data_IF_286462795984
#
_entry.id   IF_286462795984
#
_cell.length_a   1.000
_cell.length_b   1.000
_cell.length_c   1.000
_cell.angle_alpha   90.00
_cell.angle_beta   90.00
_cell.angle_gamma   90.00
#
_symmetry.space_group_name_H-M   'P 1'
#
loop_
_entity.id
_entity.type
_entity.pdbx_description
1 polymer ?
#
# COMPACT_ATOMS: atom_id res chain seq x y z
N UNK A 1 -72.50 -52.95 -14.97
CA UNK A 1 -71.85 -53.43 -13.86
C UNK A 1 -70.11 -53.77 -14.49
N UNK A 2 -69.43 -52.95 -14.66
CA UNK A 2 -67.90 -52.65 -14.16
C UNK A 2 -67.64 -52.64 -15.76
N UNK A 3 -66.38 -52.08 -15.89
CA UNK A 3 -65.06 -51.00 -14.81
C UNK A 3 -64.59 -50.23 -16.49
N UNK A 4 -64.70 -48.99 -16.52
CA UNK A 4 -63.64 -48.34 -17.58
C UNK A 4 -61.81 -48.97 -17.45
N UNK A 5 -61.18 -49.41 -18.45
CA UNK A 5 -60.33 -49.48 -18.37
C UNK A 5 -59.46 -48.56 -18.91
N UNK A 6 -58.73 -47.85 -18.27
CA UNK A 6 -57.62 -46.84 -18.81
C UNK A 6 -56.84 -47.77 -19.83
N UNK A 7 -56.67 -46.82 -21.10
CA UNK A 7 -55.58 -47.34 -22.21
C UNK A 7 -54.50 -46.09 -22.06
N UNK A 8 -53.23 -46.44 -21.34
CA UNK A 8 -52.14 -45.75 -20.74
C UNK A 8 -51.07 -46.01 -21.77
N UNK A 9 -51.09 -44.26 -22.85
CA UNK A 9 -50.01 -44.31 -23.47
C UNK A 9 -48.94 -44.18 -23.14
N UNK A 10 -48.02 -45.04 -23.58
CA UNK A 10 -46.50 -45.11 -23.81
C UNK A 10 -45.74 -43.96 -23.17
N UNK A 11 -45.16 -43.93 -22.04
CA UNK A 11 -44.04 -42.74 -21.27
C UNK A 11 -43.02 -43.46 -21.57
N UNK A 12 -42.07 -43.68 -22.67
CA UNK A 12 -40.65 -44.13 -23.03
C UNK A 12 -39.75 -43.69 -21.81
N UNK A 13 -39.90 -44.46 -21.12
CA UNK A 13 -38.39 -43.99 -19.92
C UNK A 13 -37.36 -43.80 -20.07
N UNK A 14 -37.32 -42.43 -19.67
CA UNK A 14 -35.74 -41.96 -20.07
C UNK A 14 -34.91 -42.18 -19.03
N UNK A 15 -34.38 -43.23 -19.86
CA UNK A 15 -32.94 -44.42 -18.95
C UNK A 15 -31.87 -43.25 -18.34
N UNK A 16 -32.38 -42.15 -17.07
CA UNK A 16 -30.86 -41.43 -16.91
C UNK A 16 -30.00 -42.62 -16.52
N UNK A 17 -28.81 -42.39 -17.09
CA UNK A 17 -27.40 -42.88 -16.53
C UNK A 17 -27.14 -42.37 -15.12
N UNK A 18 -26.77 -43.04 -14.27
CA UNK A 18 -25.97 -42.38 -13.01
C UNK A 18 -24.91 -42.28 -13.58
N UNK A 19 -24.42 -41.00 -13.60
CA UNK A 19 -22.87 -40.59 -13.58
C UNK A 19 -22.43 -40.63 -12.07
N UNK A 20 -21.74 -41.63 -11.86
CA UNK A 20 -20.46 -41.53 -10.78
C UNK A 20 -19.37 -40.69 -10.96
N UNK A 21 -19.47 -39.64 -10.34
CA UNK A 21 -18.25 -38.24 -10.42
C UNK A 21 -17.38 -39.51 -9.11
N UNK A 22 -16.31 -40.19 -9.57
CA UNK A 22 -15.20 -40.13 -8.26
C UNK A 22 -13.81 -38.95 -8.18
N UNK A 23 -14.42 -38.49 -7.04
CA UNK A 23 -14.20 -37.49 -6.21
C UNK A 23 -13.40 -38.19 -5.95
N UNK A 24 -12.30 -38.48 -5.92
CA UNK A 24 -10.65 -38.51 -5.48
C UNK A 24 -10.65 -37.34 -3.77
N UNK A 25 -10.31 -37.42 -3.66
CA UNK A 25 -10.19 -36.89 -1.82
C UNK A 25 -8.83 -36.38 -2.03
N UNK A 26 -8.87 -35.05 -3.26
CA UNK A 26 -7.97 -34.15 -2.98
C UNK A 26 -8.18 -33.28 -1.85
N UNK A 27 -7.19 -33.32 -0.55
CA UNK A 27 -7.09 -32.73 0.95
C UNK A 27 -6.99 -31.33 0.10
N UNK A 28 -6.95 -30.26 1.25
CA UNK A 28 -6.96 -28.86 1.10
C UNK A 28 -5.61 -28.51 0.70
N UNK A 29 -5.40 -28.01 -0.37
CA UNK A 29 -3.96 -27.49 -0.88
C UNK A 29 -3.35 -27.45 0.44
N UNK A 30 -2.45 -27.97 1.00
CA UNK A 30 -1.35 -28.01 2.18
C UNK A 30 -0.46 -27.06 2.24
N UNK A 31 -1.07 -25.91 2.71
CA UNK A 31 0.17 -24.40 2.53
C UNK A 31 0.64 -24.40 3.69
N UNK A 32 1.72 -25.29 3.71
CA UNK A 32 3.20 -25.82 4.75
C UNK A 32 3.52 -23.89 5.32
N UNK A 33 4.02 -24.29 7.02
CA UNK A 33 4.04 -23.20 7.58
C UNK A 33 5.09 -21.96 6.66
N UNK A 34 6.26 -22.49 5.87
CA UNK A 34 6.85 -21.92 5.20
C UNK A 34 6.60 -21.01 3.98
N UNK A 35 5.23 -21.60 3.52
CA UNK A 35 4.69 -20.58 2.15
C UNK A 35 4.61 -19.34 2.54
N UNK A 36 5.79 -18.60 1.18
CA UNK A 36 5.26 -17.52 1.81
C UNK A 36 5.62 -16.64 0.03
N UNK A 37 5.59 -17.30 -1.04
CA UNK A 37 5.66 -17.19 -2.37
C UNK A 37 5.02 -17.55 -3.22
N UNK A 38 3.75 -16.52 -3.56
CA UNK A 38 2.83 -17.27 -4.70
C UNK A 38 2.80 -16.33 -5.86
N UNK A 39 1.83 -17.05 -6.70
CA UNK A 39 1.46 -16.56 -8.06
C UNK A 39 0.49 -15.46 -7.60
N UNK A 40 0.11 -14.37 -8.20
CA UNK A 40 -0.74 -13.53 -7.94
C UNK A 40 -2.04 -13.95 -8.41
N UNK A 41 -3.29 -13.92 -7.95
CA UNK A 41 -4.43 -13.90 -8.03
C UNK A 41 -4.55 -13.49 -9.30
N UNK A 42 -5.70 -14.46 -10.47
CA UNK A 42 -5.97 -14.40 -11.47
C UNK A 42 -6.51 -12.96 -12.09
N UNK A 43 -7.58 -12.61 -10.65
CA UNK A 43 -8.62 -10.98 -10.78
C UNK A 43 -7.72 -9.91 -10.60
N UNK A 44 -6.78 -10.19 -9.88
CA UNK A 44 -5.94 -9.32 -9.54
C UNK A 44 -4.51 -9.08 -10.82
N UNK A 45 -4.32 -10.10 -10.98
CA UNK A 45 -3.08 -10.13 -12.45
C UNK A 45 -4.09 -9.36 -13.77
N UNK A 46 -4.91 -9.86 -13.60
CA UNK A 46 -6.00 -9.31 -15.37
C UNK A 46 -6.03 -7.53 -14.70
N UNK A 47 -6.29 -7.16 -13.88
CA UNK A 47 -6.37 -5.05 -13.55
C UNK A 47 -5.26 -4.54 -14.34
N UNK A 48 -3.73 -5.81 -13.74
CA UNK A 48 -2.63 -4.65 -14.63
C UNK A 48 -1.62 -5.86 -14.69
N UNK A 49 -1.53 -6.56 -16.26
CA UNK A 49 -0.84 -8.33 -15.83
C UNK A 49 1.01 -7.42 -15.82
N UNK A 50 1.45 -6.16 -16.55
CA UNK A 50 2.93 -6.07 -16.37
C UNK A 50 3.37 -5.30 -15.56
N UNK A 51 2.31 -5.38 -14.02
CA UNK A 51 2.90 -4.61 -13.01
C UNK A 51 3.45 -6.06 -11.82
N UNK A 52 3.30 -7.10 -12.74
CA UNK A 52 3.49 -8.73 -11.67
C UNK A 52 4.61 -9.38 -12.36
N UNK A 53 4.94 -8.87 -14.26
CA UNK A 53 5.67 -9.85 -15.13
C UNK A 53 7.32 -8.87 -14.75
N UNK A 54 8.45 -9.87 -14.33
CA UNK A 54 9.71 -9.57 -14.72
C UNK A 54 10.15 -8.46 -16.10
N UNK A 55 10.92 -7.38 -16.24
CA UNK A 55 10.93 -6.48 -17.93
C UNK A 55 12.38 -6.88 -17.98
N UNK A 56 13.30 -6.88 -16.94
CA UNK A 56 14.75 -7.18 -17.16
C UNK A 56 15.36 -8.45 -16.55
N UNK A 57 15.04 -9.18 -15.32
CA UNK A 57 15.85 -9.82 -14.66
C UNK A 57 14.69 -10.86 -14.14
N UNK A 58 14.69 -12.21 -14.39
CA UNK A 58 14.11 -13.53 -14.26
C UNK A 58 14.80 -13.51 -12.74
N UNK A 59 14.10 -13.99 -11.44
CA UNK A 59 14.58 -14.37 -10.82
C UNK A 59 13.84 -15.67 -9.73
N UNK A 60 14.40 -16.79 -9.18
CA UNK A 60 13.19 -17.77 -9.08
C UNK A 60 12.48 -18.73 -10.38
N UNK A 61 11.91 -19.45 -9.47
CA UNK A 61 11.36 -20.71 -10.73
C UNK A 61 9.68 -20.32 -11.56
N UNK A 62 9.49 -18.85 -11.34
CA UNK A 62 8.01 -18.80 -11.83
C UNK A 62 8.37 -18.29 -13.32
N UNK A 63 9.37 -17.59 -13.96
CA UNK A 63 9.76 -16.82 -14.50
C UNK A 63 11.20 -17.13 -15.43
N UNK A 64 11.69 -18.32 -14.39
CA UNK A 64 12.97 -19.06 -15.08
C UNK A 64 12.93 -19.22 -16.76
N UNK A 65 12.14 -19.70 -17.36
CA UNK A 65 12.02 -20.15 -18.76
C UNK A 65 11.90 -19.04 -19.59
N UNK A 66 11.54 -17.87 -19.26
CA UNK A 66 10.88 -16.38 -20.04
C UNK A 66 11.94 -16.01 -20.98
N UNK A 67 11.84 -16.39 -22.78
CA UNK A 67 12.50 -16.48 -23.56
C UNK A 67 13.23 -14.79 -23.53
N UNK A 68 12.09 -13.85 -23.15
CA UNK A 68 12.49 -12.32 -23.23
C UNK A 68 13.51 -11.87 -22.32
N UNK A 69 13.75 -12.62 -21.54
CA UNK A 69 14.57 -12.56 -19.98
C UNK A 69 16.38 -12.70 -20.32
N UNK A 70 16.06 -13.80 -21.11
CA UNK A 70 17.93 -14.46 -21.79
C UNK A 70 18.87 -14.06 -21.74
N UNK A 71 18.58 -12.92 -21.92
CA UNK A 71 19.94 -11.36 -22.10
C UNK A 71 20.49 -11.35 -20.89
N UNK A 72 19.76 -10.89 -19.61
CA UNK A 72 19.90 -11.47 -18.60
C UNK A 72 21.08 -12.16 -17.67
N UNK A 73 20.40 -13.65 -18.41
CA UNK A 73 21.20 -14.61 -17.85
C UNK A 73 22.98 -14.50 -18.00
N UNK A 74 23.19 -14.03 -19.24
CA UNK A 74 24.72 -13.89 -19.47
C UNK A 74 25.42 -12.76 -18.32
N UNK A 75 24.34 -12.12 -17.83
CA UNK A 75 25.22 -10.77 -16.93
C UNK A 75 24.83 -11.61 -15.99
N UNK A 76 24.13 -12.55 -15.44
CA UNK A 76 24.04 -13.58 -13.68
C UNK A 76 25.73 -14.43 -13.96
N UNK A 77 25.77 -15.06 -15.07
CA UNK A 77 27.01 -15.48 -15.41
C UNK A 77 28.21 -14.74 -14.97
N UNK A 78 28.47 -13.61 -15.58
CA UNK A 78 29.09 -13.02 -15.21
C UNK A 78 29.56 -12.63 -13.79
N UNK A 79 28.34 -12.08 -12.69
CA UNK A 79 28.39 -11.85 -11.68
C UNK A 79 28.74 -12.65 -10.63
N UNK A 80 28.11 -14.41 -11.61
CA UNK A 80 29.14 -15.37 -10.82
C UNK A 80 29.96 -15.75 -10.81
N UNK A 81 30.82 -15.26 -12.04
CA UNK A 81 32.12 -16.10 -12.01
C UNK A 81 32.79 -15.10 -11.74
N UNK A 82 32.57 -13.70 -11.25
CA UNK A 82 33.38 -12.53 -10.83
C UNK A 82 33.15 -13.04 -9.29
N UNK A 83 31.87 -13.27 -8.32
CA UNK A 83 31.91 -13.84 -7.18
C UNK A 83 33.28 -14.85 -6.74
N UNK A 84 33.16 -16.12 -7.38
CA UNK A 84 33.88 -16.99 -7.32
C UNK A 84 35.33 -17.45 -7.62
N UNK A 85 35.58 -15.97 -8.20
CA UNK A 85 36.50 -14.99 -8.58
C UNK A 85 37.38 -14.84 -7.33
N UNK A 86 36.61 -14.14 -6.28
CA UNK A 86 36.77 -13.33 -5.53
C UNK A 86 36.84 -14.25 -4.02
N UNK A 87 36.91 -15.62 -4.00
CA UNK A 87 36.86 -16.78 -2.97
C UNK A 87 37.73 -18.24 -3.27
N UNK A 88 38.18 -18.25 -1.65
CA UNK A 88 39.00 -19.72 -2.05
C UNK A 88 37.63 -20.81 -1.81
N UNK A 89 36.53 -20.09 -1.46
CA UNK A 89 35.57 -21.61 -1.57
C UNK A 89 34.64 -21.67 -3.02
N UNK A 90 34.72 -22.91 -2.92
CA UNK A 90 34.28 -24.00 -4.28
C UNK A 90 32.81 -23.54 -4.04
N UNK A 91 32.32 -23.63 -5.53
CA UNK A 91 30.88 -23.55 -6.09
C UNK A 91 30.35 -24.85 -5.63
N UNK A 92 31.06 -26.00 -5.95
CA UNK A 92 30.34 -26.85 -4.88
C UNK A 92 29.95 -27.40 -3.37
N UNK A 93 30.30 -26.30 -3.00
CA UNK A 93 30.11 -25.68 -1.24
C UNK A 93 28.57 -25.29 -1.32
N UNK A 94 28.66 -24.67 -1.60
CA UNK A 94 27.31 -23.25 -2.00
C UNK A 94 26.09 -24.29 -2.83
N UNK A 95 26.20 -25.15 -4.04
CA UNK A 95 25.28 -26.20 -4.48
C UNK A 95 25.02 -26.94 -3.47
N UNK A 96 26.00 -27.53 -2.36
CA UNK A 96 25.45 -28.30 -1.45
C UNK A 96 24.65 -27.92 -0.32
N UNK A 97 25.20 -26.39 0.35
CA UNK A 97 23.97 -25.92 1.13
C UNK A 97 22.31 -25.59 0.36
N UNK A 98 22.49 -25.29 -0.66
CA UNK A 98 21.36 -25.48 -1.60
C UNK A 98 20.12 -26.51 -1.43
N UNK A 99 20.85 -27.95 -2.07
CA UNK A 99 20.71 -29.26 -1.92
C UNK A 99 20.35 -29.90 -0.51
N UNK A 100 21.03 -29.19 1.03
CA UNK A 100 20.69 -29.61 1.98
C UNK A 100 19.54 -28.61 2.64
N UNK A 101 18.95 -27.94 1.83
CA UNK A 101 17.78 -26.85 1.85
C UNK A 101 16.54 -26.90 1.07
N UNK A 102 16.95 -28.28 0.12
CA UNK A 102 15.82 -28.09 -1.05
C UNK A 102 14.76 -27.92 -0.49
N UNK A 103 13.81 -28.79 0.02
CA UNK A 103 12.94 -29.02 0.49
C UNK A 103 12.10 -27.80 1.36
N UNK A 104 12.47 -27.15 2.22
CA UNK A 104 12.46 -26.30 2.81
C UNK A 104 12.53 -24.85 1.70
N UNK A 105 13.13 -24.48 0.41
CA UNK A 105 13.43 -23.75 -0.68
C UNK A 105 12.04 -23.53 -1.23
N UNK A 106 11.88 -25.13 -1.67
CA UNK A 106 10.34 -25.73 -2.09
C UNK A 106 9.05 -25.47 -1.48
N UNK A 107 9.29 -25.08 -0.35
CA UNK A 107 7.92 -25.58 0.56
C UNK A 107 7.88 -24.09 0.99
N UNK A 108 8.67 -23.24 0.39
CA UNK A 108 8.08 -21.48 0.34
C UNK A 108 7.88 -21.23 -0.44
N UNK A 109 7.53 -22.03 -1.69
CA UNK A 109 6.13 -21.98 -2.74
C UNK A 109 5.56 -22.22 -2.82
N UNK A 110 4.18 -21.52 -3.34
CA UNK A 110 2.71 -22.29 -3.58
C UNK A 110 2.68 -23.74 -4.10
N UNK A 111 1.73 -24.18 -3.99
CA UNK A 111 1.72 -25.82 -4.81
C UNK A 111 1.58 -25.60 -5.64
N UNK A 112 1.44 -24.86 -6.26
CA UNK A 112 1.23 -24.72 -7.94
C UNK A 112 2.60 -24.73 -8.42
N UNK A 113 3.47 -23.64 -8.13
CA UNK A 113 4.81 -23.50 -8.25
C UNK A 113 5.64 -24.36 -7.58
N UNK A 114 5.59 -25.20 -6.61
CA UNK A 114 6.00 -26.16 -6.22
C UNK A 114 6.39 -27.65 -7.56
N UNK A 115 5.54 -27.81 -7.90
CA UNK A 115 5.04 -28.65 -8.74
C UNK A 115 5.95 -28.80 -10.07
N UNK A 116 5.90 -27.20 -10.50
CA UNK A 116 6.88 -26.64 -11.41
C UNK A 116 8.23 -26.91 -11.45
N UNK A 117 8.56 -26.46 -10.39
CA UNK A 117 10.11 -27.37 -9.66
C UNK A 117 10.41 -28.80 -9.76
N UNK A 118 9.79 -28.98 -10.13
CA UNK A 118 10.23 -30.91 -9.44
C UNK A 118 10.69 -31.10 -11.24
N UNK A 119 10.66 -30.79 -12.23
CA UNK A 119 11.10 -30.65 -13.57
C UNK A 119 12.33 -30.00 -14.48
N UNK A 120 12.69 -29.36 -12.97
CA UNK A 120 14.30 -28.52 -13.42
C UNK A 120 15.34 -28.83 -12.77
N UNK A 121 16.40 -27.87 -13.42
CA UNK A 121 17.69 -27.77 -12.84
C UNK A 121 17.60 -26.50 -11.23
N UNK A 122 16.67 -26.71 -10.41
CA UNK A 122 16.22 -25.80 -9.80
C UNK A 122 17.49 -25.60 -8.75
N UNK A 123 18.42 -26.73 -8.29
CA UNK A 123 19.91 -26.13 -7.47
C UNK A 123 20.57 -24.70 -8.51
N UNK A 124 21.01 -25.44 -9.74
CA UNK A 124 21.46 -24.66 -10.60
C UNK A 124 20.95 -23.33 -10.43
N UNK A 125 19.53 -23.31 -10.90
CA UNK A 125 18.64 -21.89 -11.03
C UNK A 125 19.30 -20.93 -9.58
N UNK A 126 18.29 -21.45 -8.51
CA UNK A 126 18.74 -21.28 -6.96
C UNK A 126 20.27 -20.90 -7.05
N UNK A 127 21.20 -21.53 -7.54
CA UNK A 127 22.42 -21.21 -7.14
C UNK A 127 22.97 -19.73 -8.02
N UNK A 128 22.97 -19.76 -9.17
CA UNK A 128 22.94 -18.68 -10.45
C UNK A 128 22.39 -17.48 -9.40
N UNK A 129 20.88 -17.23 -9.26
CA UNK A 129 20.11 -16.00 -8.83
C UNK A 129 20.67 -15.62 -7.31
N UNK A 130 20.95 -16.35 -7.00
CA UNK A 130 21.38 -16.00 -5.19
C UNK A 130 22.51 -15.51 -5.41
N UNK A 131 24.10 -15.96 -6.20
CA UNK A 131 24.98 -15.35 -5.99
C UNK A 131 25.22 -14.15 -7.21
N UNK A 132 23.84 -14.06 -8.26
CA UNK A 132 23.94 -12.67 -8.46
C UNK A 132 23.46 -11.78 -7.51
N UNK A 133 22.44 -11.84 -7.06
CA UNK A 133 21.61 -11.10 -6.18
C UNK A 133 22.57 -10.57 -4.81
N UNK A 134 23.43 -11.73 -4.29
CA UNK A 134 24.70 -11.36 -3.37
C UNK A 134 25.71 -10.36 -4.10
N UNK A 135 25.94 -10.99 -4.96
CA UNK A 135 27.07 -10.04 -5.64
C UNK A 135 27.13 -8.33 -6.10
N UNK A 136 25.61 -8.49 -6.10
CA UNK A 136 24.77 -6.94 -6.46
C UNK A 136 24.75 -6.34 -5.54
N UNK A 137 24.42 -6.93 -4.76
CA UNK A 137 24.08 -5.96 -3.14
C UNK A 137 25.70 -5.32 -2.79
N UNK A 138 26.44 -6.62 -2.59
CA UNK A 138 27.65 -6.48 -2.47
C UNK A 138 28.54 -4.77 -3.22
N UNK A 139 28.23 -5.42 -4.41
CA UNK A 139 28.76 -4.34 -5.77
C UNK A 139 28.59 -2.79 -5.20
N UNK A 140 26.99 -2.67 -4.82
CA UNK A 140 26.29 -1.51 -4.74
C UNK A 140 26.42 -1.26 -3.31
N UNK A 141 26.85 -1.30 -1.91
CA UNK A 141 27.19 -1.45 -0.72
C UNK A 141 28.30 -1.15 -0.91
N UNK A 142 29.63 -1.11 -1.62
CA UNK A 142 31.15 -0.84 -2.16
C UNK A 142 30.86 0.39 -2.89
N UNK A 143 30.09 0.53 -3.49
CA UNK A 143 29.40 1.42 -4.57
C UNK A 143 30.66 1.04 -5.91
N UNK A 144 30.74 0.32 -6.28
CA UNK A 144 31.73 0.24 -7.41
C UNK A 144 30.91 0.97 -8.97
N UNK A 145 31.90 1.39 -9.04
CA UNK A 145 31.66 2.78 -10.55
C UNK A 145 31.81 2.66 -11.57
N UNK A 146 32.23 1.05 -11.95
CA UNK A 146 32.64 0.49 -13.02
C UNK A 146 31.46 -0.66 -13.73
N UNK A 147 31.04 -0.68 -12.77
CA UNK A 147 29.67 -2.07 -12.84
C UNK A 147 28.99 -1.44 -13.64
N UNK A 148 28.78 -3.18 -14.84
CA UNK A 148 27.81 -2.83 -15.63
C UNK A 148 26.30 -2.59 -15.62
N UNK A 149 25.51 -3.27 -14.32
CA UNK A 149 24.33 -2.93 -14.18
C UNK A 149 24.40 -1.39 -13.31
N UNK A 150 25.11 -1.19 -12.02
CA UNK A 150 25.16 0.16 -11.41
C UNK A 150 25.52 1.01 -11.95
N UNK A 151 26.60 1.25 -12.78
CA UNK A 151 26.84 2.45 -13.74
C UNK A 151 25.64 2.98 -14.66
N UNK A 152 24.50 2.07 -15.11
CA UNK A 152 23.54 2.57 -15.50
C UNK A 152 22.25 2.78 -14.60
N UNK A 153 21.96 3.55 -14.24
CA UNK A 153 20.92 4.29 -13.89
C UNK A 153 19.32 3.88 -13.99
N UNK A 154 18.73 3.79 -15.46
CA UNK A 154 17.66 3.36 -16.12
C UNK A 154 17.76 1.65 -15.58
N UNK A 155 18.96 0.49 -15.77
CA UNK A 155 18.95 -0.36 -15.75
C UNK A 155 18.85 -0.95 -13.85
N UNK A 156 19.78 -0.39 -13.45
CA UNK A 156 19.74 -0.50 -11.64
C UNK A 156 18.35 -0.11 -11.45
N UNK A 157 17.54 0.91 -11.73
CA UNK A 157 16.35 0.96 -10.89
C UNK A 157 15.38 0.37 -11.58
N UNK A 158 15.51 -0.63 -13.09
CA UNK A 158 14.77 -1.84 -13.38
C UNK A 158 14.65 -3.06 -12.62
N UNK A 159 16.24 -2.87 -12.19
CA UNK A 159 16.72 -4.27 -12.02
C UNK A 159 15.70 -4.59 -10.18
N UNK A 160 16.01 -3.13 -9.71
CA UNK A 160 15.85 -3.14 -8.41
C UNK A 160 14.04 -3.25 -8.54
N UNK A 161 13.24 -3.07 -9.12
CA UNK A 161 11.66 -3.21 -9.39
C UNK A 161 11.57 -4.68 -9.71
N UNK A 162 12.20 -4.90 -10.81
CA UNK A 162 11.91 -6.67 -10.89
C UNK A 162 12.16 -6.95 -9.59
N UNK A 163 12.93 -7.04 -8.82
CA UNK A 163 13.53 -8.21 -7.37
C UNK A 163 12.67 -7.63 -6.32
N UNK A 164 11.33 -6.84 -6.35
CA UNK A 164 10.31 -6.82 -5.64
C UNK A 164 9.05 -7.42 -5.99
N UNK A 165 8.94 -7.87 -7.46
CA UNK A 165 7.83 -8.61 -7.87
C UNK A 165 7.39 -9.64 -6.84
N UNK A 166 6.14 -9.83 -6.89
CA UNK A 166 6.06 -11.17 -5.65
C UNK A 166 6.35 -12.09 -6.84
N UNK A 167 6.08 -12.75 -7.84
CA UNK A 167 6.23 -14.14 -8.50
C UNK A 167 7.67 -13.57 -9.09
N UNK A 168 8.73 -13.07 -9.03
CA UNK A 168 10.04 -13.22 -9.16
C UNK A 168 10.77 -13.23 -7.70
N UNK A 169 11.12 -13.99 -7.04
CA UNK A 169 11.25 -14.06 -5.71
C UNK A 169 12.09 -15.17 -5.07
N UNK A 170 13.05 -15.39 -4.71
CA UNK A 170 13.99 -16.29 -3.68
C UNK A 170 13.66 -16.24 -2.25
N UNK A 171 13.66 -17.58 -1.33
CA UNK A 171 13.53 -17.07 0.04
C UNK A 171 14.58 -16.32 0.57
N UNK A 172 14.11 -15.27 1.69
CA UNK A 172 15.70 -14.48 2.20
C UNK A 172 16.51 -15.35 3.27
N UNK A 173 15.88 -16.49 3.35
CA UNK A 173 16.63 -17.66 3.99
C UNK A 173 18.12 -18.05 3.60
N UNK A 174 17.46 -18.43 2.61
CA UNK A 174 19.20 -18.76 1.40
C UNK A 174 19.56 -18.04 0.76
N UNK A 175 19.50 -16.81 0.49
CA UNK A 175 20.43 -15.66 0.20
C UNK A 175 21.19 -15.32 1.21
N UNK A 176 20.45 -15.27 2.33
CA UNK A 176 21.52 -14.78 4.02
C UNK A 176 22.20 -15.86 4.14
N UNK A 177 21.68 -17.06 3.99
CA UNK A 177 22.47 -18.55 4.38
C UNK A 177 23.62 -18.41 3.47
N UNK A 178 23.55 -18.33 2.43
CA UNK A 178 24.85 -18.56 1.73
C UNK A 178 25.65 -17.53 1.59
N UNK A 179 25.55 -16.49 1.84
CA UNK A 179 26.01 -14.98 1.73
C UNK A 179 26.78 -14.78 3.67
N UNK A 180 25.95 -15.61 4.86
CA UNK A 180 26.77 -15.71 5.86
C UNK A 180 28.36 -17.35 5.06
N UNK A 181 27.50 -17.86 4.81
CA UNK A 181 29.15 -18.69 4.33
C UNK A 181 29.67 -17.71 3.65
N UNK A 182 29.40 -16.96 3.16
CA UNK A 182 31.00 -16.14 2.40
C UNK A 182 32.04 -14.87 3.18
N UNK A 183 31.09 -14.20 3.94
CA UNK A 183 31.64 -13.39 4.83
C UNK A 183 31.06 -12.77 5.86
N UNK A 184 29.75 -12.81 6.04
CA UNK A 184 28.48 -12.49 7.42
C UNK A 184 28.86 -11.24 7.80
N UNK A 185 29.47 -9.84 7.13
CA UNK A 185 29.59 -9.01 7.55
C UNK A 185 29.70 -7.66 6.55
N UNK A 186 28.70 -6.71 6.24
CA UNK A 186 27.80 -6.82 7.02
C UNK A 186 27.10 -7.92 6.67
N UNK A 187 25.35 -7.82 7.75
CA UNK A 187 24.76 -8.56 7.31
C UNK A 187 24.07 -9.02 6.38
N UNK A 188 23.25 -9.70 5.45
CA UNK A 188 22.52 -9.58 3.96
C UNK A 188 21.29 -8.66 4.46
N UNK A 189 20.90 -8.76 5.50
CA UNK A 189 19.60 -7.90 5.72
C UNK A 189 20.48 -6.15 5.62
N UNK A 190 21.19 -5.59 6.05
CA UNK A 190 22.02 -4.65 6.01
C UNK A 190 22.46 -4.60 4.63
N UNK A 191 22.89 -5.20 3.42
CA UNK A 191 22.99 -5.28 2.12
C UNK A 191 21.76 -4.68 1.33
N UNK A 192 20.57 -5.51 1.94
CA UNK A 192 19.66 -5.83 1.32
C UNK A 192 18.35 -4.18 1.54
N UNK A 193 19.12 -3.56 2.79
CA UNK A 193 18.36 -2.39 3.27
C UNK A 193 19.32 -1.59 2.37
N UNK A 194 20.44 -1.56 2.50
CA UNK A 194 21.20 -0.10 1.65
C UNK A 194 20.71 0.06 0.05
N UNK A 195 20.47 -1.43 -0.46
CA UNK A 195 20.28 -1.42 -2.17
C UNK A 195 18.90 -0.83 -1.88
N UNK A 196 17.91 -1.06 -1.59
CA UNK A 196 16.48 -1.25 -1.79
C UNK A 196 16.37 0.36 -1.39
N UNK A 197 16.83 1.07 -0.02
CA UNK A 197 16.04 2.59 0.57
C UNK A 197 17.28 3.38 0.03
N UNK A 198 16.94 4.48 0.15
CA UNK A 198 17.87 5.76 -0.17
C UNK A 198 18.63 6.33 0.55
N UNK A 199 19.40 6.85 0.61
CA UNK A 199 20.46 7.59 1.65
C UNK A 199 19.77 8.78 2.22
N UNK A 200 18.59 8.98 1.73
CA UNK A 200 18.17 10.01 2.30
C UNK A 200 16.95 9.39 3.79
N UNK A 201 16.63 8.21 3.39
CA UNK A 201 16.05 7.66 4.61
C UNK A 201 17.35 6.90 5.30
N UNK A 202 18.31 7.14 5.23
CA UNK A 202 19.58 6.81 6.14
C UNK A 202 20.29 7.56 7.02
N UNK A 203 19.36 8.37 7.42
CA UNK A 203 19.96 9.86 8.06
C UNK A 203 19.56 9.22 9.87
N UNK A 204 20.88 8.56 9.72
CA UNK A 204 21.19 8.49 11.21
C UNK A 204 20.87 6.68 11.92
N UNK A 205 20.93 6.14 11.53
CA UNK A 205 20.04 4.76 12.57
C UNK A 205 20.46 3.47 12.19
N UNK A 206 20.84 3.07 13.17
CA UNK A 206 20.94 1.55 12.85
C UNK A 206 19.52 0.58 12.66
N UNK A 207 20.48 -0.77 12.13
CA UNK A 207 19.42 -2.08 11.38
C UNK A 207 18.37 -2.49 12.28
N UNK A 208 18.06 -2.07 13.61
CA UNK A 208 17.01 -2.13 15.10
C UNK A 208 15.85 -1.41 14.48
N UNK A 209 16.19 0.06 13.92
CA UNK A 209 15.22 1.10 13.58
C UNK A 209 14.81 0.93 12.54
N UNK A 210 15.39 0.01 11.66
CA UNK A 210 15.16 0.11 10.11
C UNK A 210 13.84 -1.09 10.25
N UNK A 211 13.61 -1.72 11.05
CA UNK A 211 12.62 -3.03 10.96
C UNK A 211 12.26 -2.95 12.45
N UNK A 212 10.56 -3.29 12.67
CA UNK A 212 10.59 -3.98 14.07
C UNK A 212 11.40 -4.92 14.77
N UNK A 213 11.91 -4.56 15.75
CA UNK A 213 12.59 -6.05 16.24
C UNK A 213 12.09 -7.18 16.24
N UNK A 214 10.37 -7.81 15.82
CA UNK A 214 10.20 -8.62 15.40
C UNK A 214 9.96 -9.25 14.42
N UNK A 215 10.46 -7.96 13.15
CA UNK A 215 10.81 -8.05 11.80
C UNK A 215 12.58 -8.96 11.36
N UNK A 216 12.87 -8.63 12.23
CA UNK A 216 14.77 -8.45 11.69
C UNK A 216 15.02 -9.73 11.45
N UNK A 217 14.39 -11.01 12.55
CA UNK A 217 14.68 -11.79 11.72
C UNK A 217 13.27 -13.35 10.91
N UNK A 218 12.47 -12.14 10.64
CA UNK A 218 11.18 -12.94 9.70
C UNK A 218 11.18 -12.54 8.38
N UNK A 219 12.39 -11.51 7.80
CA UNK A 219 11.72 -11.05 6.49
C UNK A 219 11.47 -12.86 5.51
N UNK A 220 10.90 -12.86 4.82
CA UNK A 220 10.38 -13.58 3.90
C UNK A 220 11.18 -13.88 2.32
N UNK A 221 10.97 -12.82 2.21
CA UNK A 221 11.75 -12.61 0.53
C UNK A 221 11.55 -10.86 0.47
N UNK A 222 11.96 -10.33 -0.68
CA UNK A 222 12.21 -8.71 -0.95
C UNK A 222 10.78 -8.00 -1.17
N UNK A 223 9.66 -8.67 -1.73
CA UNK A 223 8.29 -7.97 -1.62
C UNK A 223 8.01 -8.02 0.06
N UNK A 224 8.24 -9.23 1.00
CA UNK A 224 7.68 -8.87 1.91
C UNK A 224 8.61 -7.89 2.87
N UNK A 225 9.88 -7.69 2.83
CA UNK A 225 10.83 -6.71 3.14
C UNK A 225 10.33 -5.17 2.96
N UNK A 226 9.32 -5.02 1.79
CA UNK A 226 9.07 -3.45 1.31
C UNK A 226 8.33 -3.69 2.03
N UNK A 227 6.94 -4.31 2.38
CA UNK A 227 6.17 -4.91 2.96
C UNK A 227 6.37 -3.89 5.03
N UNK A 228 7.20 -4.83 5.08
CA UNK A 228 7.92 -4.42 6.52
C UNK A 228 8.48 -2.85 6.48
N UNK A 229 8.86 -2.09 5.55
CA UNK A 229 9.24 -1.00 5.81
C UNK A 229 7.95 -0.02 5.75
N UNK A 230 7.34 -0.21 5.67
CA UNK A 230 5.13 0.69 5.56
C UNK A 230 5.26 0.81 7.23
N UNK A 231 5.27 -0.04 7.86
CA UNK A 231 5.15 -0.01 9.30
C UNK A 231 3.32 0.34 9.89
N UNK A 232 2.71 -1.34 10.50
CA UNK A 232 1.54 -1.10 10.64
C UNK A 232 0.80 -0.03 11.92
N UNK A 233 -0.12 0.02 11.07
CA UNK A 233 -0.43 1.25 11.63
C UNK A 233 -1.09 0.56 13.53
N UNK A 234 -1.12 1.96 14.20
CA UNK A 234 -1.34 1.86 15.75
C UNK A 234 -2.38 1.26 15.87
N UNK A 235 -3.63 1.48 15.24
CA UNK A 235 -5.30 1.30 15.41
C UNK A 235 -5.51 -0.54 15.41
N UNK A 236 -6.39 -0.58 15.95
CA UNK A 236 -6.58 -1.56 15.84
C UNK A 236 -7.75 -1.78 14.82
N UNK A 237 -8.16 -3.11 14.36
CA UNK A 237 -8.44 -3.32 13.06
C UNK A 237 -10.29 -3.80 13.30
N UNK A 238 -10.90 -2.68 12.90
CA UNK A 238 -12.69 -3.51 12.81
C UNK A 238 -13.03 -3.56 11.35
N UNK A 239 -14.48 -3.31 11.75
CA UNK A 239 -15.36 -3.00 10.57
C UNK A 239 -14.71 -2.92 9.40
N UNK A 240 -14.77 -3.18 7.80
CA UNK A 240 -14.46 -2.72 6.46
C UNK A 240 -14.83 -1.40 6.41
N UNK A 241 -14.17 -0.60 5.95
CA UNK A 241 -14.24 0.88 5.75
C UNK A 241 -15.95 0.90 4.75
N UNK A 242 -16.51 1.47 5.35
CA UNK A 242 -17.96 2.27 5.15
C UNK A 242 -17.57 4.10 5.08
N UNK A 243 -16.59 4.58 3.58
CA UNK A 243 -16.80 5.87 3.33
C UNK A 243 -17.09 6.29 2.05
N UNK A 244 -17.66 7.40 2.06
CA UNK A 244 -18.27 8.22 0.74
C UNK A 244 -18.27 9.14 0.55
N UNK A 245 -17.22 9.87 0.88
CA UNK A 245 -16.69 11.22 1.03
C UNK A 245 -15.13 11.31 0.50
N UNK A 246 -15.42 12.15 -0.73
CA UNK A 246 -14.13 12.49 -1.29
C UNK A 246 -13.63 13.74 -0.36
N UNK A 247 -12.04 14.01 -0.57
CA UNK A 247 -11.21 15.15 -0.02
C UNK A 247 -11.96 16.31 -0.45
N UNK A 248 -12.32 16.99 -1.49
CA UNK A 248 -12.86 17.67 -1.87
C UNK A 248 -14.09 18.02 -1.13
N UNK A 249 -15.08 17.22 -1.21
CA UNK A 249 -16.34 17.01 -0.13
C UNK A 249 -15.84 17.43 0.97
N UNK A 250 -14.80 16.76 1.79
CA UNK A 250 -14.80 17.20 3.01
C UNK A 250 -14.16 18.10 3.22
N UNK A 251 -13.36 18.59 2.70
CA UNK A 251 -12.81 20.30 2.56
C UNK A 251 -14.46 21.35 2.90
N UNK A 252 -15.05 21.33 1.83
CA UNK A 252 -16.44 21.88 1.63
C UNK A 252 -16.75 21.52 2.78
N UNK A 253 -17.28 20.82 3.40
CA UNK A 253 -17.94 20.50 4.80
C UNK A 253 -16.76 21.11 5.97
N UNK A 254 -15.64 21.99 5.83
CA UNK A 254 -14.50 22.39 6.54
C UNK A 254 -13.87 21.76 7.69
N UNK A 255 -13.63 20.06 6.69
CA UNK A 255 -12.94 19.19 7.56
C UNK A 255 -10.57 20.26 7.28
N UNK A 256 -10.13 20.07 7.59
CA UNK A 256 -8.95 20.42 7.36
C UNK A 256 -7.72 19.77 7.15
N UNK A 257 -7.38 19.18 5.70
CA UNK A 257 -5.89 18.25 5.30
C UNK A 257 -5.16 18.95 6.16
N UNK A 258 -4.01 18.09 6.53
CA UNK A 258 -2.62 18.24 6.90
C UNK A 258 -1.57 17.54 6.83
N UNK A 259 -0.48 17.88 6.16
CA UNK A 259 0.34 17.14 6.33
C UNK A 259 1.34 16.65 7.64
N UNK A 260 1.61 15.51 7.93
CA UNK A 260 2.52 15.42 8.99
C UNK A 260 3.83 15.53 9.19
N UNK A 261 4.49 16.16 10.06
CA UNK A 261 5.73 16.89 9.90
C UNK A 261 6.87 16.33 10.53
N UNK A 262 7.64 16.17 10.27
CA UNK A 262 8.85 15.24 10.92
C UNK A 262 9.32 14.52 10.20
N UNK A 263 10.80 14.23 10.63
CA UNK A 263 12.19 14.12 9.58
C UNK A 263 11.79 12.37 9.18
N UNK A 264 10.48 11.59 9.69
CA UNK A 264 10.57 10.33 9.07
C UNK A 264 9.77 9.76 8.35
N UNK A 265 9.07 10.53 7.33
CA UNK A 265 8.26 10.84 6.16
C UNK A 265 7.57 10.25 6.03
N UNK A 266 8.48 9.02 5.22
CA UNK A 266 7.83 7.87 4.16
C UNK A 266 7.60 6.75 4.80
N UNK A 267 8.11 6.36 6.34
CA UNK A 267 8.05 5.03 7.02
C UNK A 267 6.92 5.20 7.87
N UNK A 268 6.05 6.09 7.88
CA UNK A 268 4.91 6.35 8.66
C UNK A 268 3.56 6.53 7.44
N UNK A 269 3.73 6.58 6.27
CA UNK A 269 2.67 6.85 5.56
C UNK A 269 1.83 6.42 6.00
N UNK A 270 1.48 5.05 7.03
CA UNK A 270 -0.05 4.56 6.76
C UNK A 270 -0.44 5.27 8.40
N UNK A 271 0.45 6.33 8.57
CA UNK A 271 -0.23 6.74 9.92
C UNK A 271 -1.26 7.51 9.65
N UNK A 272 -2.61 7.99 9.51
CA UNK A 272 -3.52 8.41 8.83
C UNK A 272 -4.40 8.49 10.56
N UNK A 273 -4.58 9.95 11.01
CA UNK A 273 -5.09 10.41 12.37
C UNK A 273 -5.84 11.07 12.27
N UNK A 274 -7.43 11.35 12.42
CA UNK A 274 -7.83 12.10 13.04
C UNK A 274 -7.66 13.54 13.97
N UNK A 275 -7.30 14.32 14.46
CA UNK A 275 -7.23 15.64 15.60
C UNK A 275 -8.42 16.09 15.47
N UNK A 276 -9.24 15.74 16.62
CA UNK A 276 -10.53 16.25 16.25
C UNK A 276 -10.42 18.26 17.64
N UNK A 277 -10.94 18.72 17.09
CA UNK A 277 -11.34 20.01 17.33
C UNK A 277 -12.09 19.80 18.71
N UNK A 278 -12.05 21.28 19.48
CA UNK A 278 -12.77 21.12 20.69
C UNK A 278 -14.07 20.79 21.05
N UNK A 279 -14.12 19.86 22.13
CA UNK A 279 -15.39 19.70 22.80
C UNK A 279 -16.67 20.53 22.63
N UNK A 280 -16.65 21.30 23.12
CA UNK A 280 -17.19 22.75 22.58
C UNK A 280 -18.12 22.67 20.93
N UNK A 281 -17.45 22.12 20.43
CA UNK A 281 -17.87 21.98 18.33
C UNK A 281 -18.90 20.06 18.61
N UNK A 282 -19.04 19.84 19.67
CA UNK A 282 -20.12 18.75 20.10
C UNK A 282 -21.27 19.27 20.29
N UNK A 283 -21.31 20.67 20.80
CA UNK A 283 -22.65 21.03 21.33
C UNK A 283 -22.71 22.35 20.49
N UNK A 284 -21.89 23.10 20.05
CA UNK A 284 -22.09 24.10 18.50
C UNK A 284 -21.69 24.25 17.76
N UNK A 285 -21.53 22.96 16.47
CA UNK A 285 -20.69 22.88 15.05
C UNK A 285 -20.19 23.73 14.47
N UNK A 286 -21.30 25.04 14.74
CA UNK A 286 -21.38 26.26 13.96
C UNK A 286 -19.97 27.13 14.31
N UNK A 287 -19.40 26.37 14.92
CA UNK A 287 -18.21 27.62 16.01
C UNK A 287 -16.47 27.30 15.43
N UNK A 288 -16.86 25.84 14.40
CA UNK A 288 -15.77 25.74 13.88
C UNK A 288 -14.96 27.00 12.90
N UNK A 289 -15.79 28.01 12.70
CA UNK A 289 -14.98 29.17 12.34
C UNK A 289 -14.07 28.98 11.14
N UNK A 290 -13.91 27.54 10.44
CA UNK A 290 -13.52 27.43 9.01
C UNK A 290 -13.70 28.45 7.91
N UNK A 291 -14.76 28.42 7.56
CA UNK A 291 -15.11 30.00 6.61
C UNK A 291 -14.39 31.27 7.14
N UNK A 292 -14.70 31.47 8.26
CA UNK A 292 -14.17 32.83 8.18
C UNK A 292 -12.79 32.71 8.71
N UNK A 293 -12.20 31.93 9.10
CA UNK A 293 -10.45 31.97 9.08
C UNK A 293 -9.85 31.78 7.60
N UNK A 294 -10.88 30.92 6.73
CA UNK A 294 -10.66 31.11 4.99
C UNK A 294 -10.45 32.09 4.29
N UNK A 295 -11.70 33.19 5.00
CA UNK A 295 -11.37 34.76 4.21
C UNK A 295 -11.40 35.82 5.27
N UNK A 296 -10.45 35.49 6.37
CA UNK A 296 -9.88 36.29 7.05
C UNK A 296 -8.30 35.53 7.88
N UNK A 297 -7.23 35.51 7.05
CA UNK A 297 -6.36 35.05 7.39
C UNK A 297 -6.10 35.55 8.72
N UNK A 298 -5.97 36.34 9.16
CA UNK A 298 -5.17 37.63 10.07
C UNK A 298 -5.81 36.38 11.57
N UNK A 299 -6.81 36.14 11.43
CA UNK A 299 -7.57 35.23 12.69
C UNK A 299 -7.44 34.16 12.93
N UNK A 300 -6.63 33.35 12.11
CA UNK A 300 -5.74 32.37 12.47
C UNK A 300 -4.72 32.42 13.68
N UNK A 301 -3.96 33.57 13.82
CA UNK A 301 -3.22 34.01 14.76
C UNK A 301 -4.00 34.15 16.33
N UNK A 302 -5.60 34.10 16.44
CA UNK A 302 -6.41 33.74 17.09
C UNK A 302 -5.98 32.43 18.42
N UNK A 303 -5.37 31.47 18.85
CA UNK A 303 -5.53 30.38 19.65
C UNK A 303 -7.10 29.51 19.73
N UNK A 304 -7.80 29.85 20.15
CA UNK A 304 -9.41 29.56 20.33
C UNK A 304 -9.46 29.29 18.92
N UNK A 305 -9.76 30.10 18.41
CA UNK A 305 -9.95 29.48 16.78
C UNK A 305 -9.57 28.50 16.33
N UNK A 306 -8.24 28.59 16.39
CA UNK A 306 -7.34 27.41 15.69
C UNK A 306 -7.99 26.18 16.42
N UNK A 307 -8.01 26.14 17.75
CA UNK A 307 -8.08 24.90 19.07
C UNK A 307 -9.89 24.04 18.21
N UNK A 308 -10.35 24.96 17.62
CA UNK A 308 -11.40 24.61 17.26
C UNK A 308 -11.71 24.55 15.33
N UNK A 309 -10.50 23.92 15.01
CA UNK A 309 -10.46 23.17 13.47
C UNK A 309 -10.27 21.32 13.81
N UNK A 310 -11.13 20.65 13.41
CA UNK A 310 -11.32 19.09 12.75
C UNK A 310 -9.84 18.99 11.74
N UNK A 311 -8.95 18.51 11.94
CA UNK A 311 -7.78 18.22 10.90
C UNK A 311 -7.68 17.05 10.61
N UNK A 312 -7.62 16.22 9.40
CA UNK A 312 -6.78 14.73 9.11
C UNK A 312 -5.84 15.02 8.83
N UNK A 313 -4.85 14.11 9.54
CA UNK A 313 -3.45 14.51 9.46
C UNK A 313 -3.47 13.06 8.12
N UNK A 314 -2.72 13.13 7.24
CA UNK A 314 -1.83 12.52 6.19
C UNK A 314 -0.33 12.56 5.82
N UNK A 315 0.18 11.35 6.22
CA UNK A 315 1.31 11.37 5.70
C UNK A 315 1.68 11.59 4.36
N UNK A 316 2.60 12.01 4.55
CA UNK A 316 3.30 12.84 2.92
C UNK A 316 3.12 11.74 2.12
N UNK A 317 2.95 11.24 1.04
CA UNK A 317 2.88 10.04 -0.04
C UNK A 317 3.42 10.56 -1.06
N UNK A 318 4.69 10.09 -1.53
CA UNK A 318 5.49 10.26 -3.00
C UNK A 318 5.12 9.67 -4.24
N UNK A 319 4.52 9.86 -5.32
CA UNK A 319 3.62 9.32 -6.24
C UNK A 319 4.61 9.30 -7.64
N UNK A 320 5.48 8.29 -7.88
CA UNK A 320 6.31 8.32 -9.09
C UNK A 320 5.66 7.35 -9.99
N UNK A 321 6.73 6.82 -10.95
CA UNK A 321 5.98 5.61 -12.59
C UNK A 321 6.14 4.55 -11.62
N UNK A 322 7.06 4.16 -10.56
CA UNK A 322 7.28 2.80 -9.85
C UNK A 322 6.16 2.69 -8.86
N UNK A 323 5.27 3.91 -8.15
CA UNK A 323 4.83 3.55 -7.30
C UNK A 323 2.73 2.72 -7.36
N UNK A 324 2.75 2.52 -8.78
CA UNK A 324 1.33 1.54 -8.63
C UNK A 324 2.06 0.19 -8.59
N UNK A 325 3.07 0.13 -9.31
CA UNK A 325 3.80 -1.53 -9.95
C UNK A 325 4.48 -2.16 -8.13
N UNK A 326 4.67 -1.05 -7.75
CA UNK A 326 5.11 -1.17 -6.07
C UNK A 326 3.85 -1.86 -5.01
N UNK A 327 2.93 -0.99 -4.94
CA UNK A 327 1.53 -1.37 -4.50
C UNK A 327 1.19 -2.57 -4.71
N UNK A 328 0.27 -2.78 -5.95
CA UNK A 328 0.00 -3.67 -6.67
C UNK A 328 0.92 -5.42 -5.95
N UNK A 329 2.40 -5.23 -6.18
CA UNK A 329 2.89 -6.30 -5.58
C UNK A 329 2.42 -6.70 -4.05
N UNK A 330 2.41 -5.50 -3.40
CA UNK A 330 2.26 -5.65 -1.93
C UNK A 330 0.62 -5.94 -1.53
N UNK A 331 -0.09 -5.46 -2.31
CA UNK A 331 -1.45 -5.70 -1.65
C UNK A 331 -1.68 -7.15 -2.26
N UNK A 332 -1.14 -7.70 -3.44
CA UNK A 332 -1.47 -8.62 -4.10
C UNK A 332 -0.49 -9.80 -2.54
N UNK A 333 0.60 -9.95 -1.86
CA UNK A 333 0.82 -9.95 -1.12
C UNK A 333 0.54 -10.13 0.36
N UNK A 334 -0.54 -8.89 0.66
CA UNK A 334 -1.66 -9.03 1.73
C UNK A 334 -2.52 -10.10 1.68
N UNK A 335 -2.96 -9.95 -0.04
CA UNK A 335 -4.21 -11.17 -0.40
C UNK A 335 -4.07 -12.27 -0.16
N UNK A 336 -2.77 -12.43 -0.39
CA UNK A 336 -2.59 -14.51 -0.20
C UNK A 336 -1.85 -14.30 1.07
N UNK A 337 -1.29 -13.48 1.93
CA UNK A 337 0.04 -13.84 2.54
C UNK A 337 -0.36 -13.37 4.23
N UNK A 338 -1.37 -12.11 4.19
CA UNK A 338 -1.42 -11.67 5.58
C UNK A 338 -3.19 -10.81 5.37
N UNK A 339 -4.15 -11.72 5.20
CA UNK A 339 -5.46 -11.38 5.40
C UNK A 339 -5.48 -10.32 6.19
N UNK A 340 -5.38 -11.36 7.19
CA UNK A 340 -5.72 -10.33 8.88
C UNK A 340 -5.22 -9.02 9.15
N UNK A 341 -3.98 -8.80 8.61
CA UNK A 341 -2.84 -7.55 8.57
C UNK A 341 -2.67 -6.69 7.13
N UNK A 342 -3.61 -6.71 6.69
CA UNK A 342 -3.96 -6.23 5.26
C UNK A 342 -3.70 -4.65 5.39
N UNK A 343 -2.90 -4.28 6.00
CA UNK A 343 -2.65 -2.40 6.08
C UNK A 343 -2.61 -1.66 4.78
N UNK A 344 -1.76 -2.41 4.47
CA UNK A 344 -1.77 -1.36 2.70
C UNK A 344 -2.59 -1.27 2.22
N UNK A 345 -3.47 -2.65 1.82
CA UNK A 345 -4.73 -2.39 1.26
C UNK A 345 -5.79 -1.84 1.73
N UNK A 346 -5.86 -1.98 3.10
CA UNK A 346 -6.73 -0.97 4.14
C UNK A 346 -6.21 0.52 3.56
N UNK A 347 -5.13 0.74 3.09
CA UNK A 347 -4.84 2.02 3.03
C UNK A 347 -5.09 2.56 1.95
N UNK A 348 -4.79 1.67 0.61
CA UNK A 348 -5.13 2.32 -0.55
C UNK A 348 -6.73 2.41 -0.63
N UNK A 349 -7.34 1.03 0.15
CA UNK A 349 -8.88 1.57 0.34
C UNK A 349 -9.02 2.81 0.89
N UNK A 350 -8.56 3.00 1.43
CA UNK A 350 -9.03 5.17 2.25
C UNK A 350 -8.67 6.25 1.67
N UNK A 351 -7.56 5.52 0.78
CA UNK A 351 -7.09 7.10 -0.18
C UNK A 351 -8.43 6.88 -1.62
N UNK A 352 -8.43 5.65 -2.36
CA UNK A 352 -9.67 5.78 -3.53
C UNK A 352 -11.26 6.53 -2.86
N UNK A 353 -11.68 6.40 -1.60
CA UNK A 353 -12.45 7.01 -1.15
C UNK A 353 -12.41 8.29 -1.16
N UNK A 354 -10.65 9.08 -0.70
CA UNK A 354 -10.95 10.30 -0.29
C UNK A 354 -9.88 10.80 -1.97
N UNK A 355 -10.34 9.91 -2.66
CA UNK A 355 -9.57 10.56 -3.94
C UNK A 355 -9.94 10.16 -5.43
N UNK A 356 -11.69 10.48 -5.64
CA UNK A 356 -12.34 9.95 -6.79
C UNK A 356 -12.52 11.18 -8.21
N UNK A 357 -11.15 12.22 -7.81
CA UNK A 357 -11.01 13.26 -8.81
C UNK A 357 -9.82 13.61 -8.96
N UNK A 358 -9.25 14.73 -10.19
CA UNK A 358 -8.00 15.37 -10.38
C UNK A 358 -8.59 16.48 -9.38
N UNK A 359 -9.54 17.15 -8.92
CA UNK A 359 -9.59 18.34 -7.76
C UNK A 359 -9.37 17.52 -6.51
N UNK A 360 -9.77 16.55 -6.15
CA UNK A 360 -8.91 15.97 -4.67
C UNK A 360 -7.79 15.71 -4.56
N UNK A 361 -7.05 15.28 -5.74
CA UNK A 361 -5.55 15.50 -6.06
C UNK A 361 -5.24 16.76 -5.86
N UNK A 362 -5.48 17.76 -6.25
CA UNK A 362 -5.26 19.03 -6.61
C UNK A 362 -5.08 19.51 -5.15
N UNK A 363 -6.43 19.45 -4.06
CA UNK A 363 -6.46 19.79 -2.96
C UNK A 363 -5.18 19.04 -1.69
N UNK A 364 -5.37 17.64 -2.42
CA UNK A 364 -4.17 16.52 -1.18
C UNK A 364 -2.65 17.50 -1.80
N UNK A 365 -1.91 17.96 -3.37
CA UNK A 365 -1.07 18.29 -3.62
C UNK A 365 -0.90 19.62 -2.97
N UNK A 366 -2.05 20.77 -2.98
CA UNK A 366 -1.48 22.01 -2.66
C UNK A 366 -1.24 22.13 -0.76
N UNK A 367 -2.17 20.90 0.36
CA UNK A 367 -1.76 20.80 1.08
C UNK A 367 -0.33 19.99 1.53
N UNK A 368 0.64 19.69 0.29
CA UNK A 368 1.54 18.88 0.34
C UNK A 368 1.15 17.80 1.00
N UNK A 369 0.42 17.08 1.12
CA UNK A 369 0.29 15.22 1.12
C UNK A 369 0.70 14.80 0.06
N UNK A 370 0.45 15.02 -1.22
CA UNK A 370 0.53 14.63 -2.29
C UNK A 370 1.80 15.16 -3.06
N UNK A 371 2.97 14.34 -3.14
CA UNK A 371 3.87 15.00 -4.37
C UNK A 371 3.88 14.19 -5.46
N UNK A 372 3.69 13.93 -6.50
CA UNK A 372 3.15 13.24 -7.53
C UNK A 372 4.45 13.53 -9.13
N UNK A 373 4.53 12.56 -9.77
CA UNK A 373 5.32 12.37 -11.13
C UNK A 373 4.93 12.56 -12.14
N UNK A 374 3.53 12.27 -12.18
CA UNK A 374 2.99 11.00 -13.02
C UNK A 374 2.54 12.38 -14.40
N UNK A 375 2.89 13.49 -14.46
CA UNK A 375 2.26 14.34 -15.47
C UNK A 375 1.44 14.79 -14.94
N UNK A 376 0.23 14.59 -14.41
CA UNK A 376 -0.82 15.29 -13.93
C UNK A 376 -1.91 14.72 -12.97
N UNK A 377 -2.29 15.50 -12.29
CA UNK A 377 -3.53 15.23 -11.03
C UNK A 377 -4.67 13.89 -11.50
N UNK A 378 -4.87 14.27 -12.48
CA UNK A 378 -5.66 12.70 -13.30
C UNK A 378 -5.42 11.77 -13.56
N UNK A 379 -4.03 11.76 -13.29
CA UNK A 379 -3.57 10.32 -13.60
C UNK A 379 -3.07 9.60 -12.45
N UNK A 380 -3.07 10.38 -11.29
CA UNK A 380 -2.95 10.17 -9.96
C UNK A 380 -4.34 9.42 -9.67
N UNK A 381 -5.40 10.30 -9.57
CA UNK A 381 -6.45 9.98 -9.23
C UNK A 381 -7.06 9.08 -10.22
N UNK A 382 -6.31 8.52 -11.65
CA UNK A 382 -6.98 7.13 -12.11
C UNK A 382 -6.40 6.20 -11.66
N UNK A 383 -4.99 6.00 -10.99
CA UNK A 383 -4.33 4.85 -10.45
C UNK A 383 -4.36 4.68 -9.39
N UNK A 384 -4.69 5.79 -8.13
CA UNK A 384 -5.28 5.16 -6.95
C UNK A 384 -6.63 4.15 -7.30
N UNK A 385 -7.50 4.88 -7.86
CA UNK A 385 -9.07 3.94 -8.40
C UNK A 385 -8.77 2.89 -8.90
N UNK A 386 -7.60 2.60 -9.22
CA UNK A 386 -7.20 1.26 -10.39
C UNK A 386 -6.83 0.09 -9.02
N UNK A 387 -6.18 0.99 -8.59
CA UNK A 387 -5.63 0.28 -6.99
C UNK A 387 -6.37 -0.73 -6.11
N UNK A 388 -7.29 -0.44 -5.75
CA UNK A 388 -9.03 -0.51 -5.23
C UNK A 388 -9.57 -1.79 -5.75
N UNK A 389 -9.11 -2.06 -6.73
CA UNK A 389 -10.18 -2.87 -7.94
C UNK A 389 -9.13 -4.58 -7.46
N UNK A 390 -10.66 -5.20 -7.57
CA UNK A 390 -10.59 -7.11 -7.02
C UNK A 390 -9.73 -7.12 -5.91
N UNK A 391 -9.77 -6.18 -4.67
CA UNK A 391 -9.37 -6.20 -3.56
C UNK A 391 -9.97 -6.59 -2.49
N UNK A 392 -10.11 -7.16 -1.73
CA UNK A 392 -11.07 -7.97 -0.83
C UNK A 392 -10.52 -7.04 1.02
N UNK A 393 -11.40 -6.27 1.50
CA UNK A 393 -11.29 -5.62 2.71
C UNK A 393 -12.22 -6.84 3.61
N UNK A 394 -11.55 -7.70 4.58
CA UNK A 394 -12.31 -8.62 5.63
C UNK A 394 -12.49 -7.59 6.81
N UNK A 395 -11.24 -6.83 7.25
CA UNK A 395 -11.29 -5.66 7.94
C UNK A 395 -10.70 -4.85 8.23
N UNK A 396 -10.33 -3.28 8.65
CA UNK A 396 -9.60 -2.28 8.26
C UNK A 396 -8.69 -1.63 9.34
N UNK A 397 -7.64 -1.11 9.58
CA UNK A 397 -6.85 -0.47 10.40
C UNK A 397 -7.81 0.96 10.45
N UNK A 398 -8.59 1.38 9.33
CA UNK A 398 -9.05 2.61 9.22
C UNK A 398 -10.24 2.99 9.89
N UNK A 399 -11.04 1.83 10.62
CA UNK A 399 -12.50 2.27 9.91
C UNK A 399 -13.04 2.59 11.36
N UNK A 400 -12.14 2.92 12.25
CA UNK A 400 -12.59 4.55 13.43
C UNK A 400 -12.17 5.74 12.92
N UNK A 401 -10.89 5.99 12.00
CA UNK A 401 -11.28 7.37 10.55
C UNK A 401 -11.99 7.77 10.35
N UNK A 402 -12.75 6.46 9.36
CA UNK A 402 -13.95 6.62 8.38
C UNK A 402 -15.50 6.98 9.02
N UNK A 403 -15.41 6.47 10.27
CA UNK A 403 -16.44 6.77 10.88
C UNK A 403 -16.56 8.13 11.51
N UNK A 404 -15.51 8.82 12.17
CA UNK A 404 -15.46 9.58 12.11
C UNK A 404 -15.39 10.80 11.56
N UNK A 405 -14.61 10.62 10.24
CA UNK A 405 -15.09 11.09 8.98
C UNK A 405 -16.75 11.47 8.25
N UNK A 406 -17.51 10.21 8.57
CA UNK A 406 -18.37 10.04 8.37
C UNK A 406 -19.75 10.48 9.31
N UNK A 407 -18.83 10.79 10.75
CA UNK A 407 -19.98 11.50 12.18
C UNK A 407 -19.55 13.15 11.82
N UNK A 408 -18.47 13.01 11.19
CA UNK A 408 -17.69 14.77 10.62
C UNK A 408 -18.95 15.19 9.47
N UNK A 409 -18.91 14.65 8.69
CA UNK A 409 -19.66 15.29 7.48
C UNK A 409 -21.26 14.81 7.69
N UNK A 410 -21.84 13.91 8.61
CA UNK A 410 -23.42 14.26 8.60
C UNK A 410 -23.64 14.99 9.39
N UNK A 411 -22.73 15.76 10.54
CA UNK A 411 -22.86 16.49 11.36
C UNK A 411 -23.99 17.66 10.16
N UNK A 412 -25.35 17.83 10.45
CA UNK A 412 -26.35 19.61 9.66
C UNK A 412 -25.40 20.70 9.59
N UNK A 413 -25.10 20.90 10.19
CA UNK A 413 -23.94 22.44 10.42
C UNK A 413 -22.80 22.11 9.40
N UNK A 414 -21.99 21.25 9.30
CA UNK A 414 -20.94 20.88 8.01
C UNK A 414 -21.74 20.13 7.03
N UNK A 415 -22.87 19.50 7.46
CA UNK A 415 -23.36 19.70 5.23
C UNK A 415 -24.04 20.51 5.06
N UNK A 416 -24.62 21.68 5.77
CA UNK A 416 -25.05 23.00 5.30
C UNK A 416 -23.62 24.33 5.21
N UNK A 417 -22.79 23.70 5.62
CA UNK A 417 -21.18 24.20 5.41
C UNK A 417 -20.86 24.91 4.23
N UNK A 418 -21.25 23.57 3.30
CA UNK A 418 -20.80 23.49 1.84
C UNK A 418 -21.78 24.76 1.33
N UNK A 419 -22.92 24.56 1.21
CA UNK A 419 -23.97 25.38 1.10
C UNK A 419 -23.64 27.33 1.48
N UNK A 420 -23.11 27.18 2.59
CA UNK A 420 -22.48 28.64 2.68
C UNK A 420 -21.56 29.11 1.99
N UNK A 421 -20.37 27.85 2.53
CA UNK A 421 -19.34 28.27 1.80
C UNK A 421 -19.52 28.96 -0.11
N UNK A 422 -20.33 28.07 -0.76
CA UNK A 422 -20.38 28.09 -2.04
C UNK A 422 -21.45 29.36 -2.22
N UNK A 423 -22.26 29.66 -1.55
CA UNK A 423 -23.24 31.00 -1.31
C UNK A 423 -22.42 32.17 -1.00
N UNK A 424 -22.02 32.47 0.34
CA UNK A 424 -21.97 33.46 0.60
C UNK A 424 -19.93 34.11 0.77
N UNK A 425 -19.57 32.66 0.88
CA UNK A 425 -17.61 33.00 0.83
C UNK A 425 -17.31 32.26 -0.05
N UNK A 426 -17.96 32.55 -1.73
CA UNK A 426 -17.33 31.95 -2.50
C UNK A 426 -16.13 32.76 -2.76
N UNK A 427 -16.38 34.11 -2.71
CA UNK A 427 -14.97 35.25 -2.95
C UNK A 427 -14.91 36.68 -1.78
N UNK A 428 -13.85 37.11 -1.74
CA UNK A 428 -13.77 37.73 -0.06
C UNK A 428 -14.67 38.84 0.00
N UNK A 429 -14.83 39.79 -1.46
CA UNK A 429 -16.01 40.68 -1.22
C UNK A 429 -17.38 40.28 -0.58
N UNK A 430 -17.88 39.10 -1.27
CA UNK A 430 -19.48 38.28 -0.48
C UNK A 430 -18.80 37.71 1.23
N UNK A 431 -18.13 37.16 1.13
CA UNK A 431 -17.47 36.77 2.49
C UNK A 431 -17.23 38.01 3.48
N UNK A 432 -16.37 39.47 3.12
CA UNK A 432 -17.06 40.73 3.67
C UNK A 432 -17.78 41.14 4.01
N UNK A 433 -18.71 41.45 3.24
CA UNK A 433 -20.26 41.42 2.94
C UNK A 433 -21.02 40.99 3.80
N UNK A 434 -21.31 39.32 3.80
CA UNK A 434 -21.45 38.72 5.05
C UNK A 434 -21.32 39.03 6.34
N UNK A 435 -20.08 39.43 6.70
CA UNK A 435 -19.57 39.60 7.62
C UNK A 435 -20.02 41.11 8.24
N UNK A 436 -19.92 42.10 7.42
CA UNK A 436 -20.44 43.32 8.12
C UNK A 436 -22.05 43.40 8.59
N UNK A 437 -22.56 42.31 7.16
CA UNK A 437 -24.34 42.07 7.26
C UNK A 437 -24.31 41.65 8.85
N UNK A 438 -23.56 40.39 9.46
CA UNK A 438 -23.76 39.95 10.65
C UNK A 438 -23.59 40.90 11.70
N UNK A 439 -22.46 41.91 11.72
CA UNK A 439 -22.21 42.89 12.51
C UNK A 439 -23.51 44.15 12.97
N UNK A 440 -23.72 44.38 11.77
CA UNK A 440 -24.59 45.79 11.73
C UNK A 440 -26.19 45.02 12.26
N UNK A 441 -26.30 43.44 11.86
CA UNK A 441 -27.24 42.86 12.19
C UNK A 441 -27.13 42.56 14.06
N UNK A 442 -25.78 42.21 14.64
CA UNK A 442 -25.70 41.83 16.01
C UNK A 442 -26.01 43.52 16.70
N UNK A 443 -25.36 44.59 16.24
CA UNK A 443 -25.24 45.62 16.70
C UNK A 443 -27.10 46.31 16.16
N UNK A 444 -27.63 45.71 16.05
CA UNK A 444 -29.34 46.66 15.68
C UNK A 444 -30.03 45.61 17.03
N UNK A 445 -29.61 44.28 16.65
CA UNK A 445 -30.29 43.66 17.70
C UNK A 445 -29.54 44.18 19.16
N UNK A 446 -28.55 44.70 19.54
CA UNK A 446 -28.51 44.64 20.86
C UNK A 446 -28.58 45.67 21.33
N UNK A 447 -28.50 47.03 20.02
CA UNK A 447 -29.24 48.51 20.39
C UNK A 447 -30.79 48.23 20.15
N UNK A 448 -31.80 47.52 19.98
CA UNK A 448 -33.03 47.39 19.97
C UNK A 448 -33.22 46.61 21.73
N UNK A 449 -32.79 45.74 22.04
CA UNK A 449 -32.47 44.86 23.32
C UNK A 449 -31.90 45.62 24.60
N UNK A 450 -31.09 46.69 24.20
CA UNK A 450 -30.90 47.27 24.95
C UNK A 450 -31.57 48.28 25.97
N UNK A 451 -32.59 48.55 25.85
CA UNK A 451 -33.69 49.41 26.87
C UNK A 451 -34.59 48.57 27.30
N UNK A 452 -34.73 47.20 27.26
CA UNK A 452 -34.99 45.85 28.31
C UNK A 452 -34.36 45.04 28.66
N UNK A 453 -32.84 45.38 28.57
CA UNK A 453 -32.23 44.19 29.06
C UNK A 453 -31.52 45.42 30.45
N UNK A 454 -31.48 46.70 30.44
CA UNK A 454 -30.79 47.21 31.21
C UNK A 454 -31.86 48.29 31.75
N UNK A 455 -33.40 47.97 31.98
CA UNK A 455 -33.93 48.77 32.26
C UNK A 455 -34.03 48.08 33.80
N UNK A 456 -33.86 47.28 34.50
CA UNK A 456 -33.41 46.68 35.70
C UNK A 456 -31.95 46.75 36.47
N UNK A 457 -31.49 47.41 36.28
CA UNK A 457 -30.04 47.74 37.47
C UNK A 457 -30.23 49.24 37.56
#
# INVERSE_FOLDING_TARGET
MATGATDISQEKGLQCKEIFIDIKQVGDPNWGPECCIYKVPKRLRKVKEEAYTPKLISIGPVHHNNSELKEMQMVKERYFKSFFSQTYKGQKEFACIIEKNKDKICNCYAPEISQQIKNENFVEMVLLDSIFIIELFMRSYRKEENDYILSKPWLKDGIMQDLILLENQLPFFILDKLYQHFTGNPNFLELACSYFFSRKEKCRETTEKFLPPSSVNQVKHFTDLQRNFFHSPKQIPGDPIEHRHSATKLDMAGLIFQNEKGPEKNRRLLQVEIQKGNKLLEIFPCFNCSLLLHCLPCLKKIPFLESMQTRLVIPHFVIDNKTEDLFRNLMALEQCHYPDKAYICNYILLLDFLINSKDDVELLVEEGIIVHSLGSNKAVAEMVNKLGQEIVEENSYYCKVAEDLNKYYRNWWNKNMESLKTVYFRDIWRGTATVVGIIVLVVTIMNFLRPFVFRHI
#
